data_IF_563538695905
#
_entry.id   IF_563538695905
#
_cell.length_a   1.000
_cell.length_b   1.000
_cell.length_c   1.000
_cell.angle_alpha   90.00
_cell.angle_beta   90.00
_cell.angle_gamma   90.00
#
_symmetry.space_group_name_H-M   'P 1'
#
loop_
_entity.id
_entity.type
_entity.pdbx_description
1 polymer ?
#
# COMPACT_ATOMS: atom_id res chain seq x y z
N UNK A 1 12.57 -11.55 12.96
CA UNK A 1 12.01 -12.90 11.94
C UNK A 1 11.68 -12.02 10.57
N UNK A 2 11.98 -12.60 9.76
CA UNK A 2 11.32 -12.39 8.01
C UNK A 2 10.26 -12.78 7.67
N UNK A 3 9.11 -11.90 7.44
CA UNK A 3 8.11 -12.28 6.90
C UNK A 3 7.81 -13.21 5.71
N UNK A 4 8.83 -13.41 5.02
CA UNK A 4 8.57 -14.44 3.92
C UNK A 4 9.11 -15.48 4.06
N UNK A 5 9.71 -15.77 5.28
CA UNK A 5 10.28 -17.00 5.84
C UNK A 5 9.48 -17.78 7.08
N UNK A 6 7.98 -17.32 7.10
CA UNK A 6 6.90 -17.76 8.24
C UNK A 6 5.64 -18.78 7.17
N UNK A 7 6.07 -18.63 6.12
CA UNK A 7 5.15 -19.31 5.14
C UNK A 7 3.68 -18.31 4.33
N UNK A 8 4.27 -16.81 4.87
CA UNK A 8 3.46 -16.13 3.86
C UNK A 8 3.55 -16.18 2.37
N UNK A 9 2.74 -16.52 1.38
CA UNK A 9 3.07 -15.70 0.02
C UNK A 9 3.10 -14.33 0.26
N UNK A 10 3.65 -14.13 -0.39
CA UNK A 10 4.11 -12.38 -0.21
C UNK A 10 4.06 -11.77 -1.68
N UNK A 11 3.01 -10.89 -2.47
CA UNK A 11 2.72 -10.49 -4.04
C UNK A 11 3.27 -9.00 -3.59
N UNK A 12 4.46 -8.43 -3.98
CA UNK A 12 4.43 -7.03 -4.30
C UNK A 12 3.89 -6.19 -5.57
N UNK A 13 3.04 -5.49 -5.47
CA UNK A 13 2.24 -4.41 -6.28
C UNK A 13 2.96 -3.25 -6.56
N UNK A 14 3.64 -2.72 -7.62
CA UNK A 14 4.35 -1.62 -7.74
C UNK A 14 3.01 -1.12 -8.30
N UNK A 15 2.80 0.69 -7.85
CA UNK A 15 1.85 1.13 -8.35
C UNK A 15 2.34 2.88 -8.36
N UNK A 16 1.64 3.64 -9.29
CA UNK A 16 1.42 4.92 -9.73
C UNK A 16 -0.12 5.62 -9.77
N UNK A 17 -0.62 6.13 -10.76
CA UNK A 17 -1.92 6.49 -10.86
C UNK A 17 -2.28 4.79 -11.25
N UNK A 18 -1.49 4.18 -12.27
CA UNK A 18 -1.67 2.34 -12.25
C UNK A 18 -1.23 1.62 -11.98
N UNK A 19 -0.90 0.03 -12.23
CA UNK A 19 -0.50 -0.97 -11.17
C UNK A 19 0.38 -0.96 -12.69
N UNK A 20 2.09 -1.24 -12.14
CA UNK A 20 3.11 -0.97 -13.42
C UNK A 20 3.91 -2.53 -12.96
N UNK A 21 4.04 -2.92 -11.96
CA UNK A 21 4.48 -4.40 -11.87
C UNK A 21 3.92 -5.08 -10.70
N UNK A 22 3.63 -6.20 -10.79
CA UNK A 22 3.09 -7.53 -10.12
C UNK A 22 4.21 -8.38 -9.97
N UNK A 23 4.69 -8.96 -8.72
CA UNK A 23 5.49 -9.88 -8.51
C UNK A 23 5.66 -10.75 -7.30
N UNK A 24 5.65 -12.04 -7.01
CA UNK A 24 5.94 -12.79 -5.93
C UNK A 24 6.94 -12.34 -5.46
N UNK A 25 7.46 -12.33 -4.39
CA UNK A 25 8.79 -11.69 -3.50
C UNK A 25 8.72 -13.04 -2.93
N UNK A 26 10.01 -13.10 -3.48
CA UNK A 26 11.54 -14.26 -2.79
C UNK A 26 12.41 -14.05 -2.17
N UNK A 27 12.15 -13.23 -1.03
CA UNK A 27 13.08 -12.36 0.07
C UNK A 27 14.53 -11.81 -0.74
N UNK A 28 14.50 -11.17 -2.14
CA UNK A 28 15.27 -10.55 -2.61
C UNK A 28 14.94 -8.75 -2.02
N UNK A 29 16.19 -8.21 -1.54
CA UNK A 29 15.79 -6.33 -1.31
C UNK A 29 15.05 -5.92 -2.53
N UNK A 30 14.11 -4.98 -2.31
CA UNK A 30 13.43 -4.00 -2.92
C UNK A 30 14.43 -3.17 -3.89
N UNK A 31 14.36 -2.65 -5.05
CA UNK A 31 15.15 -1.52 -5.47
C UNK A 31 13.99 -0.07 -5.06
N UNK A 32 14.62 0.79 -5.30
CA UNK A 32 14.10 2.59 -5.04
C UNK A 32 13.01 2.41 -6.37
N UNK A 33 11.92 2.80 -5.64
CA UNK A 33 10.57 2.81 -6.58
C UNK A 33 10.16 4.35 -6.29
N UNK A 34 10.22 4.61 -8.14
CA UNK A 34 10.48 6.13 -8.62
C UNK A 34 8.60 6.55 -8.50
N UNK A 35 8.43 7.72 -7.68
CA UNK A 35 6.92 8.10 -7.36
C UNK A 35 7.34 9.29 -9.01
N UNK A 36 6.09 9.51 -9.65
CA UNK A 36 5.79 10.32 -11.25
C UNK A 36 4.71 11.34 -10.80
N UNK A 37 4.06 11.75 -9.79
CA UNK A 37 3.52 12.83 -9.35
C UNK A 37 1.47 12.06 -9.76
N UNK A 38 0.73 12.51 -9.43
CA UNK A 38 -0.47 12.08 -9.79
C UNK A 38 -0.88 10.19 -9.03
N UNK A 39 -1.55 10.18 -7.55
CA UNK A 39 -1.45 8.68 -7.24
C UNK A 39 -2.79 8.29 -7.14
N UNK A 40 -3.49 7.32 -7.54
CA UNK A 40 -4.53 7.15 -7.59
C UNK A 40 -4.51 5.56 -6.89
N UNK A 41 -5.11 5.28 -5.92
CA UNK A 41 -4.99 3.90 -4.80
C UNK A 41 -6.03 2.55 -5.54
N UNK A 42 -6.90 3.38 -6.23
CA UNK A 42 -7.63 2.63 -6.78
C UNK A 42 -7.44 1.35 -7.55
N UNK A 43 -6.37 1.52 -8.59
CA UNK A 43 -6.10 0.10 -9.36
C UNK A 43 -4.68 -0.70 -8.39
N UNK A 44 -4.53 -0.34 -7.36
CA UNK A 44 -3.60 -1.44 -7.02
C UNK A 44 -4.66 -2.27 -5.87
N UNK A 45 -5.50 -1.41 -5.46
CA UNK A 45 -7.00 -2.31 -4.53
C UNK A 45 -7.53 -3.09 -5.57
N UNK A 46 -7.62 -2.80 -6.82
CA UNK A 46 -8.53 -3.59 -7.59
C UNK A 46 -7.66 -5.14 -8.38
N UNK A 47 -6.10 -4.62 -8.23
CA UNK A 47 -5.46 -5.81 -8.80
C UNK A 47 -5.48 -7.01 -7.72
N UNK A 48 -4.99 -6.49 -6.25
CA UNK A 48 -5.31 -6.95 -4.99
C UNK A 48 -6.40 -7.64 -4.70
N UNK A 49 -7.52 -7.23 -5.21
CA UNK A 49 -8.76 -8.24 -5.15
C UNK A 49 -8.81 -9.23 -6.39
N UNK A 50 -8.51 -8.82 -7.55
CA UNK A 50 -8.11 -10.21 -8.67
C UNK A 50 -6.90 -11.03 -8.31
N UNK A 51 -6.09 -10.79 -7.28
CA UNK A 51 -5.16 -11.90 -7.05
C UNK A 51 -5.88 -12.59 -5.77
N UNK A 52 -7.09 -12.03 -5.66
CA UNK A 52 -7.85 -12.77 -4.20
C UNK A 52 -6.76 -13.16 -2.75
N UNK A 53 -6.14 -12.11 -2.64
CA UNK A 53 -4.98 -12.02 -1.37
C UNK A 53 -5.61 -11.99 0.20
N UNK A 54 -5.51 -12.42 0.68
CA UNK A 54 -6.22 -12.48 2.24
C UNK A 54 -5.90 -11.22 2.86
N UNK A 55 -5.19 -9.77 2.57
CA UNK A 55 -5.00 -8.50 2.89
C UNK A 55 -3.70 -8.07 2.18
N UNK A 56 -3.56 -6.57 2.47
CA UNK A 56 -2.94 -5.04 1.68
C UNK A 56 -2.47 -4.51 2.55
N UNK A 57 -0.67 -4.40 2.73
CA UNK A 57 -0.49 -3.36 2.95
C UNK A 57 0.02 -2.38 2.40
N UNK A 58 -0.38 -1.53 2.15
CA UNK A 58 -0.14 0.02 1.44
C UNK A 58 0.87 0.76 2.00
N UNK A 59 1.95 1.18 1.12
CA UNK A 59 2.80 1.88 1.59
C UNK A 59 2.85 3.38 0.49
N UNK A 60 2.34 4.70 1.78
CA UNK A 60 2.40 5.99 0.46
C UNK A 60 3.01 6.88 1.52
N UNK A 61 2.99 7.87 1.11
CA UNK A 61 2.53 9.50 1.36
C UNK A 61 1.33 9.90 2.43
N UNK A 62 0.13 9.08 1.55
CA UNK A 62 -1.06 9.20 1.82
C UNK A 62 -1.96 10.69 0.83
N UNK A 63 -0.90 10.88 0.02
CA UNK A 63 -1.55 11.99 -1.10
C UNK A 63 -1.84 11.06 -2.44
N UNK A 64 -3.39 11.12 -2.45
CA UNK A 64 -3.50 10.32 -3.64
C UNK A 64 -5.10 10.32 -3.48
N UNK A 65 -5.77 9.86 -4.54
CA UNK A 65 -7.50 9.54 -4.50
C UNK A 65 -8.28 8.46 -3.47
N UNK A 66 -8.92 9.01 -2.91
CA UNK A 66 -9.80 8.08 -2.10
C UNK A 66 -10.00 6.73 -3.17
N UNK A 67 -9.79 5.42 -2.57
CA UNK A 67 -10.46 4.98 -3.06
C UNK A 67 -11.82 4.54 -2.82
N UNK A 68 -12.15 4.04 -4.40
CA UNK A 68 -14.47 4.16 -3.96
C UNK A 68 -14.49 3.03 -3.45
N UNK A 69 -13.96 1.65 -3.70
CA UNK A 69 -14.57 0.66 -3.23
C UNK A 69 -12.92 -0.56 -2.69
N UNK A 70 -12.91 -0.84 -1.70
CA UNK A 70 -12.26 -2.14 -1.31
C UNK A 70 -12.85 -3.41 -1.17
N UNK A 71 -14.46 -3.43 -0.63
CA UNK A 71 -14.67 -4.87 -0.81
C UNK A 71 -14.39 -5.36 0.65
N UNK A 72 -14.50 -6.41 0.97
CA UNK A 72 -13.96 -7.37 1.95
C UNK A 72 -12.21 -7.26 2.05
N UNK A 73 -11.25 -6.79 1.34
CA UNK A 73 -9.99 -6.75 1.38
C UNK A 73 -9.79 -6.28 3.12
N UNK A 74 -9.17 -6.84 3.47
CA UNK A 74 -8.63 -6.01 4.84
C UNK A 74 -7.06 -5.36 4.16
N UNK A 75 -7.46 -3.54 4.56
CA UNK A 75 -6.18 -2.97 3.93
C UNK A 75 -5.58 -2.33 5.24
N UNK A 76 -4.32 -2.30 5.35
CA UNK A 76 -3.30 -1.45 6.22
C UNK A 76 -2.89 -0.56 5.64
N UNK A 77 -3.21 0.57 5.81
CA UNK A 77 -1.91 1.65 5.09
C UNK A 77 -0.95 2.04 6.08
N UNK A 78 0.25 2.25 5.47
CA UNK A 78 1.35 2.79 6.19
C UNK A 78 1.81 4.15 5.76
N UNK A 79 1.51 5.10 6.24
CA UNK A 79 1.89 6.06 5.68
C UNK A 79 3.31 6.55 6.51
N UNK A 80 3.99 7.12 5.40
CA UNK A 80 5.49 7.57 5.55
C UNK A 80 4.94 9.15 6.84
N UNK A 81 6.37 8.96 7.90
CA UNK A 81 6.25 10.53 8.78
C UNK A 81 6.33 11.74 8.05
N UNK A 82 6.69 11.91 7.04
CA UNK A 82 6.25 12.88 6.75
C UNK A 82 5.30 13.56 5.35
N UNK A 83 4.45 12.07 5.07
CA UNK A 83 3.58 11.93 4.26
C UNK A 83 1.90 13.23 5.32
N UNK A 84 0.51 12.47 4.76
CA UNK A 84 -0.07 12.74 5.48
C UNK A 84 -0.31 13.03 6.72
N UNK A 85 -1.03 13.86 7.38
CA UNK A 85 -1.37 14.19 9.15
C UNK A 85 -2.08 13.30 9.28
N UNK A 86 -2.05 13.11 10.95
CA UNK A 86 -3.01 12.12 10.96
C UNK A 86 -4.72 12.90 11.69
N UNK A 87 -5.67 12.51 11.03
CA UNK A 87 -7.23 13.12 11.07
C UNK A 87 -6.89 14.51 9.73
N UNK A 88 -6.16 14.47 8.89
CA UNK A 88 -5.90 15.85 8.12
C UNK A 88 -6.63 14.95 6.19
N UNK A 89 -6.67 15.67 5.58
CA UNK A 89 -7.01 15.53 4.53
C UNK A 89 -7.92 14.12 4.04
N UNK A 90 -7.46 13.02 3.33
CA UNK A 90 -7.98 12.10 2.93
C UNK A 90 -7.79 10.80 4.14
N UNK A 91 -7.12 11.43 5.67
CA UNK A 91 -6.85 10.38 6.01
C UNK A 91 -8.12 9.23 6.90
N UNK A 92 -9.17 10.16 7.20
CA UNK A 92 -10.76 9.25 7.70
C UNK A 92 -11.31 8.53 6.62
N UNK A 93 -11.41 8.87 5.22
CA UNK A 93 -11.70 8.84 4.20
C UNK A 93 -10.87 7.35 3.44
N UNK A 94 -9.90 7.18 3.87
CA UNK A 94 -9.08 6.08 3.55
C UNK A 94 -9.78 4.65 4.73
N UNK A 95 -10.61 3.79 3.75
CA UNK A 95 -11.03 2.63 4.39
C UNK A 95 -9.83 1.83 5.05
N UNK A 96 -10.12 0.44 6.24
CA UNK A 96 -9.50 -0.52 6.92
C UNK A 96 -8.55 0.94 8.19
N UNK A 97 -7.29 -0.25 8.34
CA UNK A 97 -7.02 0.09 9.35
C UNK A 97 -5.46 1.05 8.75
N UNK A 98 -4.95 2.23 9.53
CA UNK A 98 -4.08 2.97 9.62
C UNK A 98 -2.77 3.03 10.35
N UNK A 99 -1.48 3.38 9.62
CA UNK A 99 -0.42 3.55 10.80
C UNK A 99 0.46 4.52 10.09
N UNK A 100 0.95 5.49 10.81
CA UNK A 100 1.85 6.43 10.70
C UNK A 100 3.30 5.79 11.22
N UNK A 101 4.39 6.19 10.19
CA UNK A 101 5.54 5.98 10.27
C UNK A 101 6.14 6.90 11.08
N UNK A 102 6.49 6.90 12.30
CA UNK A 102 7.92 8.41 12.94
C UNK A 102 9.15 8.29 12.43
N UNK A 103 9.67 9.65 12.25
CA UNK A 103 10.84 9.83 11.63
C UNK A 103 11.78 8.82 12.29
N UNK A 104 13.25 8.35 11.98
CA UNK A 104 14.06 7.72 12.37
C UNK A 104 14.46 9.16 13.35
N UNK A 105 14.98 8.33 14.65
CA UNK A 105 15.53 9.02 15.96
C UNK A 105 16.94 9.32 14.93
#
# INVERSE_FOLDING_TARGET
RRLWRTGADITVLECDYRVRRVWRYRGQPLHAVEGRGGTDFQPAIEQALELGVGGLVYFTDGFGTVPRRTGRLPVLWVISAGGLAEGQGIWNALPGKKIKLKPDE
#
